data_IF_709165282111
#
_entry.id   IF_709165282111
#
_cell.length_a   1.000
_cell.length_b   1.000
_cell.length_c   1.000
_cell.angle_alpha   90.00
_cell.angle_beta   90.00
_cell.angle_gamma   90.00
#
_symmetry.space_group_name_H-M   'P 1'
#
loop_
_entity.id
_entity.type
_entity.pdbx_description
1 polymer ?
#
# COMPACT_ATOMS: atom_id res chain seq x y z
N UNK A 1 -1.34 18.77 -2.41
CA UNK A 1 -0.19 19.05 -1.65
C UNK A 1 0.09 17.98 -0.71
N UNK A 2 0.69 17.34 -0.56
CA UNK A 2 1.18 16.10 -0.14
C UNK A 2 1.66 15.91 1.67
N UNK A 3 1.30 14.70 2.06
CA UNK A 3 1.43 14.73 3.18
C UNK A 3 2.68 13.36 3.86
N UNK A 4 3.48 13.18 4.20
CA UNK A 4 4.58 12.42 4.08
C UNK A 4 4.91 12.71 5.64
N UNK A 5 4.13 10.94 5.98
CA UNK A 5 4.70 10.16 7.64
C UNK A 5 5.56 9.31 7.52
N UNK A 6 6.96 9.61 8.15
CA UNK A 6 7.62 8.93 8.44
C UNK A 6 7.94 7.39 9.82
N UNK A 7 7.79 6.32 9.97
CA UNK A 7 7.89 5.91 11.24
C UNK A 7 8.73 5.11 11.37
N UNK A 8 9.50 5.08 12.31
CA UNK A 8 11.03 4.60 12.72
C UNK A 8 10.56 3.20 13.17
N UNK A 9 11.41 2.03 12.96
CA UNK A 9 11.17 0.46 13.15
C UNK A 9 10.91 -0.20 12.40
N UNK A 10 10.76 -1.85 12.59
CA UNK A 10 10.80 -2.58 11.56
C UNK A 10 9.37 -2.18 10.96
N UNK A 11 9.22 -2.59 9.94
CA UNK A 11 7.83 -2.91 8.97
C UNK A 11 6.94 -3.83 9.90
N UNK A 12 5.64 -3.20 10.51
CA UNK A 12 4.27 -4.25 11.11
C UNK A 12 3.41 -4.38 9.90
N UNK A 13 2.77 -5.97 9.87
CA UNK A 13 1.91 -5.81 8.98
C UNK A 13 0.52 -6.13 9.83
N UNK A 14 -0.67 -6.00 9.55
CA UNK A 14 -1.94 -5.98 10.23
C UNK A 14 -2.04 -7.45 10.11
N UNK A 15 -2.13 -8.28 11.40
CA UNK A 15 -2.84 -9.81 11.81
C UNK A 15 -4.17 -9.89 10.94
N UNK A 16 -4.23 -10.68 9.83
CA UNK A 16 -5.44 -11.53 9.66
C UNK A 16 -6.10 -12.21 10.85
N UNK A 17 -7.86 -11.14 10.43
CA UNK A 17 -8.47 -11.49 11.51
C UNK A 17 -8.45 -13.03 11.88
N UNK A 18 -8.48 -13.93 13.09
CA UNK A 18 -8.54 -15.19 13.25
C UNK A 18 -9.84 -15.10 13.90
N UNK A 19 -10.57 -15.67 13.74
CA UNK A 19 -12.18 -16.21 13.87
C UNK A 19 -11.58 -16.60 15.18
N UNK A 20 -12.45 -16.28 16.64
CA UNK A 20 -12.46 -17.32 17.28
C UNK A 20 -13.97 -17.19 17.79
N UNK A 21 -14.49 -18.92 18.78
CA UNK A 21 -15.88 -19.08 18.89
C UNK A 21 -15.51 -19.16 20.52
N UNK A 22 -16.48 -18.34 21.29
CA UNK A 22 -16.41 -18.39 22.61
C UNK A 22 -17.97 -18.52 23.05
N UNK A 23 -18.45 -19.55 23.64
CA UNK A 23 -19.77 -19.73 23.62
C UNK A 23 -20.62 -19.10 22.42
N UNK A 24 -20.51 -20.32 21.48
CA UNK A 24 -21.21 -19.82 20.55
C UNK A 24 -21.54 -18.94 19.58
N UNK A 25 -20.56 -17.87 19.81
CA UNK A 25 -20.61 -16.44 18.90
C UNK A 25 -18.95 -16.26 18.17
N UNK A 26 -19.10 -15.80 16.92
CA UNK A 26 -18.25 -15.74 16.36
C UNK A 26 -17.27 -14.54 17.23
N UNK A 27 -15.96 -14.25 17.80
CA UNK A 27 -15.97 -12.80 18.16
C UNK A 27 -14.63 -12.36 16.88
N UNK A 28 -14.45 -10.98 16.75
CA UNK A 28 -13.29 -10.38 16.12
C UNK A 28 -12.49 -9.48 16.99
N UNK A 29 -11.17 -10.14 17.44
CA UNK A 29 -10.06 -9.47 18.47
C UNK A 29 -8.96 -8.73 17.35
N UNK A 30 -9.12 -7.43 17.41
CA UNK A 30 -7.31 -6.69 17.04
C UNK A 30 -6.58 -7.07 18.11
N UNK A 31 -5.47 -7.51 18.16
CA UNK A 31 -3.94 -7.68 18.89
C UNK A 31 -3.72 -6.71 19.31
N UNK A 32 -3.59 -6.51 20.82
CA UNK A 32 -2.75 -5.44 21.19
C UNK A 32 -1.63 -4.59 20.64
N UNK A 33 -0.64 -5.86 19.97
CA UNK A 33 0.59 -4.96 19.17
C UNK A 33 -0.31 -4.50 17.86
N UNK A 34 -1.16 -4.84 17.25
CA UNK A 34 -1.66 -3.83 15.65
C UNK A 34 -2.38 -2.72 16.43
N UNK A 35 -2.97 -2.72 17.63
CA UNK A 35 -3.19 -1.64 18.00
C UNK A 35 -2.58 -0.33 18.55
N UNK A 36 -1.29 -1.14 18.97
CA UNK A 36 -0.47 -0.03 19.38
C UNK A 36 0.49 0.60 17.91
N UNK A 37 0.86 -0.65 17.04
CA UNK A 37 1.12 0.21 15.65
C UNK A 37 0.31 1.17 14.84
N UNK A 38 -0.89 1.24 14.76
CA UNK A 38 -1.85 1.39 14.35
C UNK A 38 -2.16 2.97 14.73
N UNK A 39 -1.69 3.48 16.37
CA UNK A 39 -1.58 4.38 17.04
C UNK A 39 0.00 5.05 17.05
N UNK A 40 0.64 4.07 16.82
CA UNK A 40 1.96 5.19 16.82
C UNK A 40 2.04 5.69 15.50
N UNK A 41 0.96 4.87 13.92
CA UNK A 41 0.86 6.13 12.89
C UNK A 41 -0.08 6.89 13.09
N UNK A 42 -0.59 6.62 13.69
CA UNK A 42 -1.64 7.86 13.84
C UNK A 42 -1.50 8.86 14.55
N UNK A 43 -0.20 8.88 15.54
CA UNK A 43 0.43 10.04 16.06
C UNK A 43 1.53 10.48 15.20
N UNK A 44 2.29 9.70 14.55
CA UNK A 44 3.31 10.43 13.98
C UNK A 44 2.56 10.80 12.63
N UNK A 45 1.28 10.84 11.73
CA UNK A 45 0.46 11.73 11.28
C UNK A 45 -0.47 12.65 11.61
N UNK A 46 -0.50 12.70 12.82
CA UNK A 46 -1.16 13.71 13.62
C UNK A 46 -0.20 15.10 13.81
N UNK A 47 1.63 14.58 14.34
CA UNK A 47 2.50 15.56 14.32
C UNK A 47 2.77 16.13 13.04
N UNK A 48 2.99 15.40 11.71
CA UNK A 48 2.79 15.77 10.37
C UNK A 48 1.76 17.04 10.40
N UNK A 49 0.63 16.37 10.28
CA UNK A 49 -0.46 17.13 9.67
C UNK A 49 -0.70 18.81 10.46
N UNK A 50 -0.71 18.83 11.85
CA UNK A 50 -0.81 19.60 12.50
C UNK A 50 -2.36 20.09 13.12
N UNK A 51 -2.14 21.36 12.28
CA UNK A 51 -4.30 21.45 12.81
C UNK A 51 -4.58 21.51 11.42
N UNK A 52 -4.31 21.14 10.47
CA UNK A 52 -4.39 20.77 8.89
C UNK A 52 -5.67 19.74 9.08
N UNK A 53 -6.61 19.81 7.96
CA UNK A 53 -7.61 18.75 7.97
C UNK A 53 -7.18 17.74 7.00
N UNK A 54 -7.71 16.64 7.16
CA UNK A 54 -7.36 15.06 6.51
C UNK A 54 -7.77 15.63 5.25
N UNK A 55 -7.34 15.27 4.07
CA UNK A 55 -7.47 15.26 2.66
C UNK A 55 -8.79 14.96 2.25
N UNK A 56 -9.72 15.59 1.79
CA UNK A 56 -11.33 15.67 0.91
C UNK A 56 -11.39 15.76 -0.30
N UNK A 57 -10.34 14.57 -1.11
CA UNK A 57 -10.43 14.41 -2.93
C UNK A 57 -9.55 12.94 -3.06
N UNK A 58 -9.84 12.57 -4.16
CA UNK A 58 -9.06 11.39 -4.93
C UNK A 58 -7.46 11.75 -4.61
N UNK A 59 -6.88 10.51 -3.63
CA UNK A 59 -5.69 10.70 -3.18
C UNK A 59 -4.55 9.40 -4.05
N UNK A 60 -3.02 9.36 -4.49
CA UNK A 60 -2.58 8.59 -4.14
C UNK A 60 -1.41 8.21 -2.97
N UNK A 61 -1.64 6.98 -2.77
CA UNK A 61 -1.00 6.41 -1.52
C UNK A 61 0.02 5.60 -1.92
N UNK A 62 1.46 6.47 -1.65
CA UNK A 62 2.66 5.94 -1.69
C UNK A 62 3.15 5.08 -0.58
N UNK A 63 3.48 3.79 -0.65
CA UNK A 63 4.32 3.43 0.88
C UNK A 63 5.30 2.96 0.45
N UNK A 64 6.46 2.92 1.10
CA UNK A 64 7.91 2.17 1.66
C UNK A 64 8.13 1.79 2.78
N UNK A 65 8.27 0.11 2.32
CA UNK A 65 8.37 0.09 3.73
C UNK A 65 10.07 -1.07 3.92
N UNK A 66 10.74 -0.30 4.27
CA UNK A 66 12.50 -0.81 4.85
C UNK A 66 12.53 -1.80 5.89
N UNK A 67 13.36 -3.01 5.40
CA UNK A 67 13.51 -3.54 6.10
C UNK A 67 15.04 -3.37 6.71
N UNK A 68 14.94 -4.18 7.73
CA UNK A 68 16.41 -4.23 8.49
C UNK A 68 16.87 -5.51 7.69
N UNK A 69 18.51 -5.26 7.26
CA UNK A 69 18.94 -5.59 6.55
C UNK A 69 19.63 -7.05 8.19
N UNK A 70 19.67 -8.31 7.72
CA UNK A 70 20.28 -9.26 8.52
C UNK A 70 21.55 -9.67 8.72
N UNK A 71 21.78 -8.80 10.53
CA UNK A 71 23.07 -9.01 10.95
C UNK A 71 23.81 -10.53 10.27
N UNK A 72 23.61 -11.66 10.19
CA UNK A 72 24.23 -12.71 9.97
C UNK A 72 24.27 -13.16 8.51
N UNK A 73 23.95 -12.21 7.71
CA UNK A 73 24.68 -11.72 5.92
C UNK A 73 25.72 -11.40 6.25
N UNK A 74 26.89 -12.18 5.43
CA UNK A 74 27.71 -11.15 4.97
C UNK A 74 28.04 -10.42 4.19
N UNK A 75 28.62 -9.60 4.53
CA UNK A 75 29.36 -8.03 3.77
C UNK A 75 28.70 -8.21 2.70
N UNK A 76 29.02 -9.07 1.92
CA UNK A 76 28.81 -8.91 0.42
C UNK A 76 26.97 -8.80 0.40
N UNK A 77 26.34 -9.69 1.09
CA UNK A 77 24.90 -9.64 1.04
C UNK A 77 24.34 -8.78 1.20
N UNK A 78 24.93 -8.17 2.50
CA UNK A 78 24.50 -6.76 3.33
C UNK A 78 24.20 -5.78 1.87
N UNK A 79 25.84 -5.57 1.23
CA UNK A 79 25.66 -4.32 0.19
C UNK A 79 24.80 -4.49 -0.88
N UNK A 80 24.65 -5.93 -1.56
CA UNK A 80 23.67 -6.58 -2.43
C UNK A 80 22.43 -6.13 -1.90
N UNK A 81 21.78 -6.18 -0.74
CA UNK A 81 20.30 -5.66 0.08
C UNK A 81 20.31 -4.44 -0.14
N UNK A 82 21.56 -3.46 0.33
CA UNK A 82 21.18 -2.03 0.26
C UNK A 82 21.22 -1.32 -0.94
N UNK A 83 22.07 -1.74 -2.18
CA UNK A 83 21.82 -1.66 -3.06
C UNK A 83 20.72 -2.20 -4.29
N UNK A 84 19.99 -2.99 -3.36
CA UNK A 84 18.49 -3.50 -3.86
C UNK A 84 18.37 -4.52 -4.74
N UNK A 85 19.85 -5.38 -5.26
CA UNK A 85 19.82 -6.37 -5.95
C UNK A 85 19.62 -7.80 -5.54
N UNK A 86 19.01 -7.61 -3.93
CA UNK A 86 18.33 -8.46 -2.93
C UNK A 86 17.43 -7.46 -2.66
N UNK A 87 16.23 -8.56 -2.91
CA UNK A 87 14.57 -7.56 -1.92
C UNK A 87 14.17 -8.29 -0.99
N UNK A 88 13.55 -7.97 0.02
CA UNK A 88 12.47 -8.64 1.40
C UNK A 88 11.87 -9.39 0.63
N UNK A 89 12.12 -10.35 0.65
CA UNK A 89 10.68 -11.43 0.59
C UNK A 89 10.26 -11.85 1.59
N UNK A 90 10.39 -11.85 2.83
CA UNK A 90 9.84 -12.52 4.01
C UNK A 90 8.73 -11.67 4.57
N UNK A 91 7.70 -11.96 5.34
CA UNK A 91 6.45 -11.59 5.96
C UNK A 91 7.24 -10.39 7.41
N UNK A 92 6.10 -9.29 7.34
CA UNK A 92 4.41 -9.23 6.67
C UNK A 92 4.60 -8.45 5.14
N UNK A 93 4.15 -9.58 4.53
CA UNK A 93 3.58 -9.24 3.53
C UNK A 93 2.92 -7.63 3.34
N UNK A 94 2.90 -7.39 2.10
CA UNK A 94 2.77 -5.87 1.17
C UNK A 94 1.52 -5.58 2.13
N UNK A 95 0.77 -6.19 1.74
CA UNK A 95 -0.94 -6.06 1.21
C UNK A 95 -1.06 -5.84 3.08
N UNK A 96 -0.08 -6.20 3.90
CA UNK A 96 -1.13 -6.76 5.48
C UNK A 96 -0.15 -5.13 5.85
N UNK A 97 0.94 -5.05 5.74
CA UNK A 97 1.90 -3.65 5.57
C UNK A 97 0.78 -2.02 5.40
N UNK A 98 0.65 -2.27 3.89
CA UNK A 98 -0.55 -1.22 3.49
C UNK A 98 -1.69 -1.22 4.15
N UNK A 99 -2.34 -2.42 4.99
CA UNK A 99 -3.47 -2.46 5.37
C UNK A 99 -3.55 -2.01 6.95
N UNK A 100 -2.65 -1.84 7.77
CA UNK A 100 -2.19 -1.52 9.23
C UNK A 100 -1.90 -0.07 8.32
N UNK A 101 -1.09 0.43 7.84
CA UNK A 101 -0.87 1.61 7.76
C UNK A 101 -2.53 2.65 7.22
N UNK A 102 -3.54 2.03 6.06
CA UNK A 102 -4.19 2.37 5.74
C UNK A 102 -5.62 2.84 6.73
N UNK A 103 -5.75 1.63 7.49
CA UNK A 103 -6.43 1.81 8.89
C UNK A 103 -6.49 2.77 9.81
N UNK A 104 -5.11 3.18 9.53
CA UNK A 104 -4.75 4.05 10.67
C UNK A 104 -4.62 5.57 10.63
N UNK A 105 -4.14 5.01 9.13
CA UNK A 105 -4.41 6.80 8.55
C UNK A 105 -5.90 7.12 7.86
N UNK A 106 -6.86 6.11 7.98
CA UNK A 106 -8.02 6.98 7.77
C UNK A 106 -9.23 7.76 8.78
N UNK A 107 -9.40 8.94 7.86
CA UNK A 107 -9.66 9.83 9.33
C UNK A 107 -9.03 10.98 9.80
N UNK A 108 -7.53 10.31 9.40
CA UNK A 108 -6.45 11.02 9.39
C UNK A 108 -5.96 11.92 9.03
N UNK A 109 -5.51 11.44 7.42
CA UNK A 109 -4.73 11.88 6.67
C UNK A 109 -5.86 12.10 5.68
N UNK A 110 -6.67 11.72 5.27
CA UNK A 110 -7.62 11.67 4.62
C UNK A 110 -9.06 11.14 4.84
N UNK A 111 -10.15 12.18 4.76
CA UNK A 111 -11.05 11.65 5.27
C UNK A 111 -11.80 10.25 5.49
N UNK A 112 -11.60 9.53 3.75
CA UNK A 112 -12.13 8.34 3.82
C UNK A 112 -11.70 7.30 3.21
N UNK A 113 -11.21 6.09 3.15
CA UNK A 113 -10.12 5.11 2.52
C UNK A 113 -10.56 5.11 0.65
N UNK A 114 -11.84 5.54 0.63
CA UNK A 114 -12.29 5.29 -0.69
C UNK A 114 -11.89 6.52 -1.35
N UNK A 115 -11.48 7.79 -1.23
CA UNK A 115 -10.49 8.15 -1.56
C UNK A 115 -8.78 8.45 -2.32
N UNK A 116 -8.76 6.55 -1.64
CA UNK A 116 -7.44 6.00 -2.47
C UNK A 116 -7.79 5.43 -4.09
N UNK A 117 -7.50 6.71 -4.80
CA UNK A 117 -7.59 6.11 -6.05
C UNK A 117 -6.44 5.48 -6.45
N UNK A 118 -5.05 5.04 -5.91
CA UNK A 118 -3.99 4.98 -6.90
C UNK A 118 -2.82 4.22 -5.58
N UNK A 119 -2.33 3.62 -4.88
CA UNK A 119 -1.39 2.75 -4.94
C UNK A 119 -0.60 1.87 -4.68
N UNK A 120 1.13 2.63 -4.69
CA UNK A 120 2.18 2.35 -5.05
C UNK A 120 3.00 2.06 -3.63
N UNK A 121 3.09 0.69 -3.92
CA UNK A 121 3.24 -0.03 -2.57
C UNK A 121 4.93 -0.57 -3.09
N UNK A 122 6.56 -0.31 -2.46
CA UNK A 122 7.57 -1.67 -2.16
C UNK A 122 8.10 -1.77 -1.24
N UNK A 123 8.78 -2.61 -0.80
CA UNK A 123 9.34 -2.99 -0.33
C UNK A 123 11.39 -3.07 -0.69
N UNK A 124 11.95 -2.86 0.71
CA UNK A 124 13.22 -2.80 0.62
C UNK A 124 14.16 -3.12 1.64
N UNK A 125 15.36 -3.48 1.58
CA UNK A 125 16.11 -3.36 2.91
C UNK A 125 16.99 -2.09 3.19
N UNK A 126 17.19 -1.90 3.91
CA UNK A 126 17.96 -0.48 4.46
C UNK A 126 19.25 -0.75 5.53
N UNK A 127 19.50 0.61 6.07
CA UNK A 127 20.66 0.19 7.29
C UNK A 127 19.73 0.82 7.95
N UNK A 128 18.62 1.00 8.25
CA UNK A 128 17.64 1.57 9.51
C UNK A 128 16.21 1.19 8.74
N UNK A 129 15.51 0.28 9.65
CA UNK A 129 14.22 -0.27 9.61
C UNK A 129 13.08 0.87 9.89
N UNK A 130 12.15 1.56 9.26
CA UNK A 130 11.43 2.17 8.65
C UNK A 130 10.42 2.47 7.87
N UNK A 131 9.09 2.45 7.67
CA UNK A 131 7.91 2.88 7.20
C UNK A 131 7.60 4.71 6.62
N UNK A 132 8.29 5.00 5.54
CA UNK A 132 7.39 6.08 4.80
C UNK A 132 6.04 5.37 4.28
N UNK A 133 5.29 6.30 4.40
CA UNK A 133 4.16 6.92 3.38
C UNK A 133 3.56 8.49 3.37
N UNK A 134 3.18 8.19 2.14
CA UNK A 134 3.21 9.39 1.42
C UNK A 134 1.46 9.67 0.48
N UNK A 135 1.02 10.42 1.08
CA UNK A 135 -0.25 10.67 0.61
C UNK A 135 -0.17 12.19 -0.59
N UNK A 136 -0.86 12.09 -1.38
CA UNK A 136 -0.81 13.36 -2.57
C UNK A 136 -2.25 13.24 -3.08
N UNK A 137 -2.70 14.09 -3.33
CA UNK A 137 -3.86 14.93 -3.99
C UNK A 137 -3.31 14.21 -5.19
N UNK A 138 -4.33 13.28 -6.08
CA UNK A 138 -4.12 12.80 -7.78
C UNK A 138 -4.33 14.14 -8.70
N UNK A 139 -3.99 14.38 -9.97
CA UNK A 139 -4.03 15.57 -10.67
C UNK A 139 -5.56 14.77 -11.47
N UNK A 140 -6.80 15.56 -12.05
CA UNK A 140 -7.48 14.93 -12.34
C UNK A 140 -7.46 14.44 -13.61
N UNK A 141 -8.24 13.65 -14.10
CA UNK A 141 -7.87 12.79 -15.63
C UNK A 141 -8.19 14.14 -16.20
N UNK A 142 -8.47 15.35 -16.49
CA UNK A 142 -8.85 16.30 -17.29
C UNK A 142 -7.55 16.60 -17.49
N UNK A 143 -5.98 16.88 -16.64
CA UNK A 143 -5.12 17.45 -16.87
C UNK A 143 -4.33 16.52 -17.53
N UNK A 144 -4.89 15.27 -17.72
CA UNK A 144 -4.26 13.60 -18.16
C UNK A 144 -4.83 13.63 -19.65
N UNK A 145 -4.93 14.77 -20.47
CA UNK A 145 -5.43 14.47 -21.61
C UNK A 145 -6.16 13.03 -22.33
N UNK A 146 -7.15 12.84 -22.71
CA UNK A 146 -7.47 12.16 -24.32
C UNK A 146 -6.92 10.49 -23.63
N UNK A 147 -8.23 9.60 -23.38
CA UNK A 147 -7.84 8.08 -23.21
C UNK A 147 -8.23 8.23 -24.96
N UNK A 148 -7.15 7.46 -25.94
CA UNK A 148 -7.40 6.91 -27.21
C UNK A 148 -8.62 5.86 -27.08
N UNK A 149 -9.61 6.12 -26.68
CA UNK A 149 -11.04 5.23 -27.29
C UNK A 149 -10.18 4.57 -28.58
N UNK A 150 -9.71 3.14 -28.36
CA UNK A 150 -9.31 2.29 -29.52
C UNK A 150 -10.69 1.81 -30.17
N UNK A 151 -10.65 2.92 -31.10
CA UNK A 151 -12.23 2.90 -32.05
C UNK A 151 -12.31 1.28 -31.97
N UNK A 152 -13.44 0.63 -31.44
CA UNK A 152 -13.97 -0.27 -32.34
C UNK A 152 -14.50 -0.35 -33.58
N UNK A 153 -13.21 -0.23 -34.58
CA UNK A 153 -13.54 -0.10 -35.48
C UNK A 153 -12.71 -1.24 -36.38
N UNK A 154 -12.35 -2.17 -35.80
CA UNK A 154 -11.53 -3.03 -36.84
C UNK A 154 -11.26 -4.45 -36.69
N UNK A 155 -12.31 -5.07 -35.39
CA UNK A 155 -12.38 -6.75 -34.79
C UNK A 155 -13.85 -7.29 -35.21
N UNK A 156 -15.00 -6.85 -35.80
CA UNK A 156 -15.92 -7.39 -36.45
C UNK A 156 -15.68 -8.40 -37.52
N UNK A 157 -14.88 -7.50 -38.38
CA UNK A 157 -14.77 -8.56 -39.25
C UNK A 157 -13.88 -9.54 -39.15
N UNK A 158 -12.97 -9.46 -38.52
CA UNK A 158 -11.64 -10.50 -38.06
C UNK A 158 -12.03 -11.97 -37.27
N UNK A 159 -13.13 -11.74 -36.66
CA UNK A 159 -13.99 -12.88 -36.02
C UNK A 159 -15.01 -13.17 -36.50
N UNK A 160 -15.19 -12.73 -37.56
CA UNK A 160 -16.33 -13.67 -38.56
C UNK A 160 -15.53 -14.42 -39.52
N UNK A 161 -14.43 -13.84 -40.26
CA UNK A 161 -13.76 -14.73 -41.36
C UNK A 161 -12.88 -16.43 -40.74
N UNK A 162 -12.73 -15.74 -38.93
CA UNK A 162 -12.26 -17.53 -38.60
C UNK A 162 -13.35 -18.43 -37.77
N UNK A 163 -14.77 -17.38 -37.63
CA UNK A 163 -16.05 -18.68 -37.51
C UNK A 163 -16.41 -19.44 -38.60
N UNK A 164 -16.42 -18.89 -40.17
CA UNK A 164 -16.40 -19.71 -41.25
C UNK A 164 -15.65 -19.95 -42.17
N UNK A 165 -14.11 -20.07 -41.50
CA UNK A 165 -13.51 -21.31 -41.16
C UNK A 165 -13.16 -22.79 -40.64
N UNK A 166 -13.42 -22.59 -39.31
CA UNK A 166 -13.84 -23.06 -38.80
C UNK A 166 -15.00 -24.34 -38.92
N UNK A 167 -15.55 -23.80 -39.83
CA UNK A 167 -17.49 -24.81 -40.03
C UNK A 167 -17.19 -25.55 -41.93
N UNK A 168 -16.00 -25.33 -42.06
CA UNK A 168 -15.88 -26.11 -43.86
C UNK A 168 -14.62 -27.35 -43.17
#
# INVERSE_FOLDING_TARGET
MSISITLLGAPQGKGRARAFVRGGHVGHYTPEKTRTYEGMIRTAAMLELGSRPPLDEPVEFVLRAVFPVPTSWSQRKRQQAITGDIKPGKKPDLDNIAKAWNDALNGVAYRDDSLICRMTLDKRYGPQPLVVCTVRPMPTFRDQHQIPILSQSATVSQVAKIEEEAQR
#
